data_IF_158210021077
#
_entry.id   IF_158210021077
#
_cell.length_a   1.000
_cell.length_b   1.000
_cell.length_c   1.000
_cell.angle_alpha   90.00
_cell.angle_beta   90.00
_cell.angle_gamma   90.00
#
_symmetry.space_group_name_H-M   'P 1'
#
loop_
_entity.id
_entity.type
_entity.pdbx_description
1 polymer ?
#
# COMPACT_ATOMS: atom_id res chain seq x y z
N UNK A 1 -6.49 4.56 -4.43
CA UNK A 1 -6.35 3.03 -5.58
C UNK A 1 -6.13 3.19 -6.80
N UNK A 2 -7.24 3.87 -7.49
CA UNK A 2 -7.05 4.67 -9.00
C UNK A 2 -5.89 5.17 -8.92
N UNK A 3 -5.89 6.26 -8.75
CA UNK A 3 -4.44 7.44 -8.76
C UNK A 3 -3.49 7.13 -8.58
N UNK A 4 -3.34 5.50 -7.24
CA UNK A 4 -1.67 5.03 -7.02
C UNK A 4 -1.38 4.50 -8.12
N UNK A 5 -2.54 3.58 -8.93
CA UNK A 5 -2.05 2.81 -10.62
C UNK A 5 -1.77 3.33 -11.13
N UNK A 6 -2.57 4.46 -11.51
CA UNK A 6 -2.23 5.42 -12.03
C UNK A 6 -0.53 6.19 -12.62
N UNK A 7 -0.63 6.20 -11.33
CA UNK A 7 1.18 7.05 -10.48
C UNK A 7 2.11 5.73 -10.84
N UNK A 8 1.49 4.83 -10.23
CA UNK A 8 2.95 3.61 -10.15
C UNK A 8 3.24 3.27 -11.79
N UNK A 9 2.44 2.87 -12.85
CA UNK A 9 2.49 2.47 -13.78
C UNK A 9 3.05 3.56 -15.25
N UNK A 10 2.74 4.88 -14.62
CA UNK A 10 3.57 5.84 -15.20
C UNK A 10 4.86 5.85 -13.99
N UNK A 11 5.37 5.65 -13.49
CA UNK A 11 6.72 6.19 -12.57
C UNK A 11 7.60 4.57 -12.80
N UNK A 12 7.07 3.56 -13.07
CA UNK A 12 7.46 2.30 -12.94
C UNK A 12 7.76 1.57 -15.33
N UNK A 13 7.01 2.49 -15.77
CA UNK A 13 6.71 2.04 -17.42
C UNK A 13 5.78 0.91 -17.72
N UNK A 14 5.66 0.27 -16.14
CA UNK A 14 4.60 -1.32 -16.30
C UNK A 14 3.61 -0.93 -16.36
N UNK A 15 2.84 -1.86 -17.00
CA UNK A 15 1.11 -1.94 -16.50
C UNK A 15 0.99 -3.02 -15.60
N UNK A 16 0.03 -2.48 -14.65
CA UNK A 16 -0.16 -3.77 -13.33
C UNK A 16 -1.06 -4.32 -13.66
N UNK A 17 -0.34 -5.91 -13.50
CA UNK A 17 -1.52 -6.49 -13.79
C UNK A 17 -2.71 -7.78 -13.09
N UNK A 18 -1.98 -7.65 -12.18
CA UNK A 18 -2.59 -8.70 -10.82
C UNK A 18 -2.44 -7.70 -9.37
N UNK A 19 -3.65 -7.42 -8.29
CA UNK A 19 -3.77 -7.00 -7.54
C UNK A 19 -4.06 -8.23 -6.25
N UNK A 20 -2.96 -8.21 -5.40
CA UNK A 20 -3.40 -9.18 -4.14
C UNK A 20 -3.90 -8.29 -3.04
N UNK A 21 -4.57 -8.21 -2.56
CA UNK A 21 -5.37 -7.93 -1.04
C UNK A 21 -5.78 -8.67 -0.33
N UNK A 22 -6.02 -8.55 0.88
CA UNK A 22 -6.68 -9.19 1.91
C UNK A 22 -8.66 -9.13 1.75
N UNK A 23 -9.48 -9.38 2.59
CA UNK A 23 -10.55 -9.83 2.29
C UNK A 23 -11.05 -8.67 3.07
N UNK A 24 -10.65 -7.52 3.67
CA UNK A 24 -11.09 -6.11 4.32
C UNK A 24 -12.43 -5.88 2.99
N UNK A 25 -13.02 -5.32 3.75
CA UNK A 25 -14.27 -4.96 3.00
C UNK A 25 -13.80 -3.55 2.29
N UNK A 26 -13.42 -2.61 2.72
CA UNK A 26 -12.53 -1.47 1.70
C UNK A 26 -12.13 -2.31 0.12
N UNK A 27 -11.48 -3.48 0.34
CA UNK A 27 -11.08 -4.24 -1.20
C UNK A 27 -12.32 -4.56 -1.93
N UNK A 28 -13.16 -5.09 -1.00
CA UNK A 28 -14.33 -5.63 -1.61
C UNK A 28 -15.63 -4.85 -1.74
N UNK A 29 -15.68 -4.28 -3.29
CA UNK A 29 -16.97 -3.18 -3.53
C UNK A 29 -16.96 -3.69 -4.36
N UNK A 30 -18.43 -3.09 -5.10
CA UNK A 30 -18.60 -3.29 -6.97
C UNK A 30 -17.70 -1.82 -7.52
N UNK A 31 -17.53 -0.48 -6.97
CA UNK A 31 -16.67 -0.10 -7.83
C UNK A 31 -15.34 -0.37 -7.64
N UNK A 32 -14.93 -1.07 -7.16
CA UNK A 32 -13.27 -1.48 -7.38
C UNK A 32 -12.94 -2.69 -8.35
N UNK A 33 -14.13 -3.22 -8.33
CA UNK A 33 -14.24 -4.67 -9.03
C UNK A 33 -14.55 -3.97 -10.31
N UNK A 34 -15.19 -3.02 -10.63
CA UNK A 34 -15.80 -2.24 -11.98
C UNK A 34 -14.55 -1.78 -12.38
N UNK A 35 -13.39 -0.76 -11.85
CA UNK A 35 -12.26 -0.11 -11.96
C UNK A 35 -11.44 -1.32 -12.71
N UNK A 36 -11.28 -2.11 -11.85
CA UNK A 36 -9.86 -3.24 -12.25
C UNK A 36 -10.35 -4.14 -13.11
N UNK A 37 -11.79 -4.66 -13.71
CA UNK A 37 -12.26 -4.98 -14.55
C UNK A 37 -12.09 -4.56 -16.03
N UNK A 38 -12.14 -2.97 -15.71
CA UNK A 38 -12.06 -1.75 -17.07
C UNK A 38 -10.75 -1.94 -17.66
N UNK A 39 -9.57 -1.75 -16.38
CA UNK A 39 -8.14 -2.04 -16.79
C UNK A 39 -7.54 -3.59 -17.49
N UNK A 40 -8.69 -4.35 -16.97
CA UNK A 40 -7.92 -5.44 -17.03
C UNK A 40 -7.12 -6.49 -16.56
N UNK A 41 -6.76 -5.88 -14.75
CA UNK A 41 -6.26 -6.26 -13.66
C UNK A 41 -7.22 -7.19 -13.45
N UNK A 42 -6.04 -8.58 -12.65
CA UNK A 42 -7.27 -9.55 -12.11
C UNK A 42 -6.71 -9.07 -10.74
N UNK A 43 -7.89 -9.28 -9.54
CA UNK A 43 -8.12 -9.01 -8.12
C UNK A 43 -7.91 -10.51 -7.89
N UNK A 44 -7.13 -10.69 -6.85
CA UNK A 44 -6.86 -11.92 -6.37
C UNK A 44 -6.64 -11.55 -4.34
N UNK A 45 -7.59 -12.25 -3.78
CA UNK A 45 -7.77 -12.65 -2.55
C UNK A 45 -6.98 -13.03 -1.61
N UNK A 46 -6.20 -12.80 -0.87
CA UNK A 46 -5.87 -13.73 0.12
C UNK A 46 -6.91 -15.06 0.77
N UNK A 47 -6.35 -15.76 1.37
CA UNK A 47 -7.34 -17.02 1.64
C UNK A 47 -7.33 -16.47 3.23
N UNK A 48 -8.79 -17.06 3.91
CA UNK A 48 -9.10 -16.73 5.51
C UNK A 48 -7.88 -17.62 6.34
N UNK A 49 -7.39 -16.83 7.42
CA UNK A 49 -6.62 -17.17 8.14
C UNK A 49 -4.89 -17.72 7.70
N UNK A 50 -4.87 -16.83 6.51
CA UNK A 50 -3.45 -17.13 5.79
C UNK A 50 -2.45 -15.82 5.60
N UNK A 51 -2.61 -15.19 6.97
CA UNK A 51 -1.71 -13.74 6.62
C UNK A 51 0.07 -13.82 6.43
N UNK A 52 0.14 -14.87 5.90
CA UNK A 52 1.56 -15.40 5.05
C UNK A 52 1.38 -14.73 3.88
N UNK A 53 0.08 -15.31 3.41
CA UNK A 53 0.01 -14.28 1.72
C UNK A 53 -0.44 -13.00 1.66
N UNK A 54 -0.19 -12.45 2.55
CA UNK A 54 0.08 -11.25 2.54
C UNK A 54 1.00 -10.26 2.88
N UNK A 55 1.95 -11.26 3.87
CA UNK A 55 2.49 -10.94 4.63
C UNK A 55 4.03 -10.18 4.43
N UNK A 56 4.29 -9.86 2.69
CA UNK A 56 5.26 -9.06 1.96
C UNK A 56 4.50 -7.17 1.88
N UNK A 57 3.28 -7.34 1.61
CA UNK A 57 2.66 -6.02 2.09
C UNK A 57 2.53 -5.62 3.74
N UNK A 58 1.89 -6.93 4.52
CA UNK A 58 2.02 -6.28 6.14
C UNK A 58 3.73 -6.03 6.56
N UNK A 59 4.26 -6.59 6.00
CA UNK A 59 6.34 -6.25 6.88
C UNK A 59 6.36 -4.97 6.19
N UNK A 60 6.22 -4.86 4.71
CA UNK A 60 6.80 -3.36 4.27
C UNK A 60 5.40 -2.37 5.15
N UNK A 61 4.14 -2.03 5.20
CA UNK A 61 3.64 -1.56 6.19
C UNK A 61 3.85 -1.17 7.28
N UNK A 62 4.34 -2.43 8.12
CA UNK A 62 4.84 -2.44 9.45
C UNK A 62 6.60 -1.64 9.80
N UNK A 63 7.17 -2.17 8.46
CA UNK A 63 8.51 -1.47 8.64
C UNK A 63 8.61 -0.24 8.45
N UNK A 64 7.75 0.52 7.29
CA UNK A 64 7.47 1.79 7.34
C UNK A 64 7.12 2.96 8.35
N UNK A 65 5.67 2.27 9.32
CA UNK A 65 5.33 2.65 10.45
C UNK A 65 6.45 2.49 11.34
N UNK A 66 7.28 1.68 11.74
CA UNK A 66 8.49 1.70 12.71
C UNK A 66 9.38 3.05 12.21
N UNK A 67 9.87 2.67 11.05
CA UNK A 67 10.67 4.44 10.29
C UNK A 67 9.83 5.46 10.51
N UNK A 68 8.97 5.82 10.38
CA UNK A 68 7.96 7.12 11.05
C UNK A 68 8.07 7.38 12.21
N UNK A 69 8.02 6.61 13.29
CA UNK A 69 7.99 6.62 14.59
C UNK A 69 9.76 6.88 15.13
N UNK A 70 10.11 5.98 14.36
CA UNK A 70 11.94 6.68 14.76
C UNK A 70 12.30 7.59 14.09
N UNK A 71 11.70 8.12 13.46
CA UNK A 71 12.26 9.43 12.53
C UNK A 71 11.58 11.07 13.46
N UNK A 72 10.45 10.33 14.46
CA UNK A 72 9.80 11.73 15.11
C UNK A 72 10.43 11.91 16.24
N UNK A 73 10.84 10.47 16.86
CA UNK A 73 11.48 10.36 17.64
C UNK A 73 13.23 11.20 17.79
N UNK A 74 14.17 10.87 16.99
CA UNK A 74 15.20 11.30 16.24
C UNK A 74 14.91 13.09 16.05
N UNK A 75 13.90 13.33 15.73
CA UNK A 75 13.68 14.44 14.98
C UNK A 75 13.04 15.19 16.25
N UNK A 76 12.61 14.98 17.63
CA UNK A 76 11.69 15.43 18.86
C UNK A 76 10.73 16.10 18.54
N UNK A 77 9.97 15.69 17.45
CA UNK A 77 8.74 16.13 16.72
C UNK A 77 7.50 15.55 17.40
N UNK A 78 6.52 15.78 17.25
CA UNK A 78 5.42 15.67 17.91
C UNK A 78 4.69 14.55 17.07
N UNK A 79 3.62 13.50 17.33
CA UNK A 79 2.91 12.67 16.64
C UNK A 79 2.11 13.02 15.69
N UNK A 80 1.72 14.40 15.69
CA UNK A 80 1.19 15.16 14.62
C UNK A 80 1.44 15.48 13.36
N UNK A 81 2.81 14.99 13.16
CA UNK A 81 3.66 14.98 12.04
C UNK A 81 3.90 13.86 11.40
N UNK A 82 2.91 12.73 12.22
CA UNK A 82 2.45 11.93 11.64
C UNK A 82 3.03 11.46 9.81
N UNK A 83 1.62 11.92 9.26
CA UNK A 83 1.55 11.66 7.70
C UNK A 83 2.89 12.37 7.12
N UNK A 84 3.45 13.36 7.48
CA UNK A 84 4.56 13.89 6.77
C UNK A 84 5.67 12.93 7.23
N UNK A 85 5.99 12.12 8.64
CA UNK A 85 7.04 11.52 8.92
C UNK A 85 6.61 9.77 8.15
N UNK A 86 5.47 9.84 7.73
CA UNK A 86 5.27 8.13 6.78
C UNK A 86 5.40 8.57 5.40
N UNK A 87 5.06 10.07 4.80
CA UNK A 87 5.30 10.00 3.48
C UNK A 87 6.93 10.13 3.78
N UNK A 88 8.14 10.66 4.34
CA UNK A 88 9.51 10.78 4.45
C UNK A 88 10.13 9.56 4.17
N UNK A 89 9.17 8.61 5.15
CA UNK A 89 10.20 7.14 5.10
C UNK A 89 10.00 6.04 4.10
N UNK A 90 8.34 6.40 3.74
CA UNK A 90 7.82 5.79 2.03
C UNK A 90 9.11 6.08 1.13
N UNK A 91 9.45 7.34 0.81
CA UNK A 91 10.19 7.97 0.06
C UNK A 91 11.50 7.62 0.38
N UNK A 92 12.24 7.57 1.18
CA UNK A 92 13.20 7.24 1.92
C UNK A 92 13.80 5.24 1.24
N UNK A 93 12.52 4.99 1.65
CA UNK A 93 12.96 3.37 1.48
C UNK A 93 12.55 3.06 -0.21
N UNK A 94 12.27 3.98 -0.98
CA UNK A 94 11.53 3.65 -2.03
C UNK A 94 12.79 4.14 -3.43
N UNK A 95 13.54 5.29 -2.72
CA UNK A 95 14.37 5.76 -3.64
C UNK A 95 15.82 4.67 -3.48
#
# INVERSE_FOLDING_TARGET
IKALIARLETYTERRVKIIRSDRGGEFINATMKEYLASRGITHEFTAPYTPQQNGVAERFNQTTHEQALAMLEDAHMSRGFWPEAHEYASYVRNR
#
